data_IF_780803154256
#
_entry.id   IF_780803154256
#
_cell.length_a   1.000
_cell.length_b   1.000
_cell.length_c   1.000
_cell.angle_alpha   90.00
_cell.angle_beta   90.00
_cell.angle_gamma   90.00
#
_symmetry.space_group_name_H-M   'P 1'
#
loop_
_entity.id
_entity.type
_entity.pdbx_description
1 polymer ?
#
# COMPACT_ATOMS: atom_id res chain seq x y z
N UNK A 1 -23.53 29.71 -52.08
CA UNK A 1 -24.13 28.49 -52.90
C UNK A 1 -23.47 27.55 -52.00
N UNK A 2 -24.47 26.53 -50.97
CA UNK A 2 -24.24 25.49 -49.96
C UNK A 2 -24.15 24.33 -50.56
N UNK A 3 -23.07 23.97 -50.59
CA UNK A 3 -22.51 22.18 -50.90
C UNK A 3 -22.67 21.59 -49.78
N UNK A 4 -23.69 21.07 -49.77
CA UNK A 4 -24.05 19.80 -48.63
C UNK A 4 -23.04 19.12 -48.80
N UNK A 5 -23.08 18.41 -48.02
CA UNK A 5 -22.41 16.51 -47.74
C UNK A 5 -23.10 15.82 -48.38
N UNK A 6 -22.07 14.99 -48.97
CA UNK A 6 -22.61 14.09 -50.55
C UNK A 6 -22.61 12.27 -49.51
N UNK A 7 -23.62 11.91 -49.68
CA UNK A 7 -23.36 10.69 -49.06
C UNK A 7 -22.30 9.71 -49.31
N UNK A 8 -21.65 9.81 -49.96
CA UNK A 8 -20.06 9.22 -50.24
C UNK A 8 -19.37 9.80 -49.02
N UNK A 9 -19.36 11.02 -49.25
CA UNK A 9 -18.46 11.38 -48.24
C UNK A 9 -18.64 11.24 -46.42
N UNK A 10 -20.37 11.02 -46.38
CA UNK A 10 -20.40 10.73 -45.24
C UNK A 10 -20.20 9.25 -44.91
N UNK A 11 -20.52 8.29 -45.27
CA UNK A 11 -19.71 6.74 -45.46
C UNK A 11 -18.74 6.80 -45.09
N UNK A 12 -18.13 7.56 -45.84
CA UNK A 12 -16.03 7.73 -45.84
C UNK A 12 -15.93 7.68 -44.68
N UNK A 13 -15.96 9.37 -44.39
CA UNK A 13 -16.20 9.96 -42.72
C UNK A 13 -16.75 9.31 -41.43
N UNK A 14 -17.90 8.55 -41.85
CA UNK A 14 -17.73 6.78 -40.53
C UNK A 14 -17.00 6.06 -40.55
N UNK A 15 -16.41 5.49 -41.99
CA UNK A 15 -15.35 4.59 -41.99
C UNK A 15 -14.52 4.93 -41.28
N UNK A 16 -13.94 6.00 -41.74
CA UNK A 16 -12.45 6.54 -41.18
C UNK A 16 -12.71 6.63 -39.63
N UNK A 17 -13.82 7.15 -39.42
CA UNK A 17 -13.88 7.63 -37.72
C UNK A 17 -13.86 6.63 -37.14
N UNK A 18 -14.16 5.58 -37.76
CA UNK A 18 -14.95 4.16 -36.54
C UNK A 18 -13.58 3.43 -36.64
N UNK A 19 -12.34 3.41 -37.18
CA UNK A 19 -11.04 2.88 -37.60
C UNK A 19 -10.01 3.81 -36.65
N UNK A 20 -10.79 5.31 -36.21
CA UNK A 20 -9.24 5.86 -35.58
C UNK A 20 -10.11 5.98 -34.07
N UNK A 21 -11.38 5.63 -33.79
CA UNK A 21 -11.91 5.57 -32.56
C UNK A 21 -11.68 4.50 -31.74
N UNK A 22 -11.84 3.15 -32.62
CA UNK A 22 -11.45 1.50 -32.66
C UNK A 22 -9.68 1.69 -31.82
N UNK A 23 -8.91 2.67 -32.59
CA UNK A 23 -7.73 2.65 -32.26
C UNK A 23 -7.17 3.37 -30.46
N UNK A 24 -8.01 4.72 -30.65
CA UNK A 24 -7.97 5.20 -29.53
C UNK A 24 -8.70 4.94 -28.50
N UNK A 25 -9.36 4.05 -28.14
CA UNK A 25 -10.56 3.46 -26.79
C UNK A 25 -9.39 1.96 -26.83
N UNK A 26 -8.91 1.52 -27.70
CA UNK A 26 -7.45 0.41 -27.35
C UNK A 26 -6.58 1.10 -26.58
N UNK A 27 -6.16 2.23 -27.10
CA UNK A 27 -5.35 3.06 -25.88
C UNK A 27 -5.63 3.41 -24.68
N UNK A 28 -6.91 4.49 -24.77
CA UNK A 28 -7.56 4.53 -23.56
C UNK A 28 -7.67 3.63 -22.62
N UNK A 29 -8.31 2.48 -22.73
CA UNK A 29 -8.55 1.35 -21.95
C UNK A 29 -6.81 0.58 -21.38
N UNK A 30 -5.62 0.74 -22.28
CA UNK A 30 -4.19 0.36 -21.48
C UNK A 30 -4.07 1.27 -20.42
N UNK A 31 -4.23 2.61 -21.10
CA UNK A 31 -3.62 3.93 -20.33
C UNK A 31 -4.67 3.81 -18.76
N UNK A 32 -6.04 3.28 -19.13
CA UNK A 32 -6.49 3.34 -17.83
C UNK A 32 -6.36 2.31 -16.81
N UNK A 33 -6.26 1.20 -16.79
CA UNK A 33 -6.20 -0.21 -16.78
C UNK A 33 -4.16 0.22 -16.55
N UNK A 34 -3.68 1.01 -16.80
CA UNK A 34 -2.36 1.22 -16.32
C UNK A 34 -2.74 2.25 -15.22
N UNK A 35 -3.35 3.17 -15.00
CA UNK A 35 -3.27 3.90 -13.99
C UNK A 35 -4.04 3.62 -12.43
N UNK A 36 -5.34 2.49 -13.01
CA UNK A 36 -5.59 1.52 -12.19
C UNK A 36 -4.28 0.61 -11.54
N UNK A 37 -3.67 0.38 -12.21
CA UNK A 37 -2.95 -0.63 -11.47
C UNK A 37 -1.68 -0.20 -10.77
N UNK A 38 -1.39 1.36 -11.25
CA UNK A 38 -0.37 2.36 -10.58
C UNK A 38 -0.71 2.47 -9.15
N UNK A 39 -2.09 3.15 -9.21
CA UNK A 39 -2.83 3.59 -7.89
C UNK A 39 -3.28 2.58 -7.28
N UNK A 40 -3.67 1.34 -7.68
CA UNK A 40 -3.50 0.35 -6.19
C UNK A 40 -2.24 -0.44 -6.11
N UNK A 41 -1.32 0.03 -6.83
CA UNK A 41 -0.04 -0.49 -5.99
C UNK A 41 0.50 0.90 -5.04
N UNK A 42 0.39 1.96 -5.42
CA UNK A 42 0.98 2.99 -4.59
C UNK A 42 -0.29 2.99 -3.52
N UNK A 43 -1.30 2.62 -3.70
CA UNK A 43 -1.74 2.67 -2.17
C UNK A 43 -1.46 1.46 -1.11
N UNK A 44 -1.26 0.26 -2.28
CA UNK A 44 -0.67 -0.23 -0.72
C UNK A 44 0.51 -0.39 -0.30
N UNK A 45 1.61 0.43 -1.45
CA UNK A 45 2.60 1.21 -0.50
C UNK A 45 2.53 2.12 0.65
N UNK A 46 1.26 2.93 0.57
CA UNK A 46 1.11 3.87 1.21
C UNK A 46 0.44 3.04 3.01
N UNK A 47 -0.35 2.22 2.41
CA UNK A 47 -0.65 1.49 3.45
C UNK A 47 -0.02 0.83 4.28
N UNK A 48 1.33 0.03 3.30
CA UNK A 48 2.17 -0.62 4.26
C UNK A 48 3.46 0.75 5.14
N UNK A 49 3.60 1.48 4.40
CA UNK A 49 4.41 2.70 4.95
C UNK A 49 3.70 3.39 6.26
N UNK A 50 2.29 3.31 6.69
CA UNK A 50 1.49 3.88 7.09
C UNK A 50 1.78 2.82 8.88
N UNK A 51 0.98 1.56 8.17
CA UNK A 51 1.62 0.55 8.80
C UNK A 51 2.77 0.49 10.12
N UNK A 52 3.96 0.73 8.79
CA UNK A 52 5.29 0.61 9.56
C UNK A 52 5.17 1.76 10.47
N UNK A 53 4.87 2.66 10.02
CA UNK A 53 4.96 4.24 10.96
C UNK A 53 4.14 4.14 12.44
N UNK A 54 2.93 3.33 12.10
CA UNK A 54 2.06 3.06 13.55
C UNK A 54 2.54 2.08 14.49
N UNK A 55 3.52 1.01 14.14
CA UNK A 55 4.41 0.23 14.52
C UNK A 55 5.44 0.64 15.00
N UNK A 56 6.22 1.29 14.61
CA UNK A 56 7.26 1.90 15.54
C UNK A 56 6.59 2.74 16.40
N UNK A 57 5.72 3.51 16.14
CA UNK A 57 5.09 4.70 17.10
C UNK A 57 4.46 3.89 18.28
N UNK A 58 3.84 3.13 18.36
CA UNK A 58 3.52 2.20 19.49
C UNK A 58 4.28 1.30 19.92
N UNK A 59 5.59 0.79 19.10
CA UNK A 59 6.64 -0.27 20.48
C UNK A 59 7.51 1.73 20.96
N UNK A 60 7.80 2.50 20.66
CA UNK A 60 8.13 3.61 21.15
C UNK A 60 7.18 4.09 22.35
N UNK A 61 5.86 4.09 22.55
CA UNK A 61 4.89 5.08 23.41
C UNK A 61 4.54 3.64 24.34
N UNK A 62 4.45 2.37 23.98
CA UNK A 62 3.78 1.59 24.87
C UNK A 62 4.81 0.51 25.19
N UNK A 63 5.57 0.29 26.22
CA UNK A 63 6.94 -0.72 26.67
C UNK A 63 5.99 -1.90 26.95
N UNK A 64 6.98 -3.08 26.27
CA UNK A 64 6.45 -4.50 26.28
C UNK A 64 7.45 -5.38 26.71
N UNK A 65 7.24 -6.60 26.50
CA UNK A 65 7.97 -7.78 27.20
C UNK A 65 7.84 -8.69 26.05
N UNK A 66 9.48 -9.23 25.81
CA UNK A 66 9.23 -10.36 25.13
C UNK A 66 9.28 -11.93 26.03
N UNK A 67 8.07 -12.43 25.83
CA UNK A 67 7.74 -14.04 25.86
C UNK A 67 7.88 -15.02 25.62
N UNK A 68 8.80 -15.85 25.82
CA UNK A 68 8.62 -17.34 25.04
C UNK A 68 8.73 -16.85 23.19
N UNK A 69 9.69 -15.79 22.94
CA UNK A 69 9.94 -15.16 21.60
C UNK A 69 8.76 -14.30 20.59
N UNK A 70 8.06 -14.16 21.69
CA UNK A 70 6.97 -13.24 21.13
C UNK A 70 6.48 -11.94 21.82
N UNK A 71 6.76 -10.66 21.43
CA UNK A 71 6.77 -9.11 21.65
C UNK A 71 5.26 -8.71 22.13
N UNK A 72 4.86 -9.16 23.45
CA UNK A 72 3.69 -8.56 24.29
C UNK A 72 3.88 -7.21 24.89
N UNK A 73 3.15 -6.22 24.32
CA UNK A 73 2.76 -4.96 24.65
C UNK A 73 1.98 -5.19 26.47
N UNK A 74 2.59 -4.18 27.03
CA UNK A 74 1.93 -3.40 28.35
C UNK A 74 0.56 -2.90 28.57
N UNK A 75 0.00 -2.39 27.14
CA UNK A 75 -1.31 -1.45 27.00
C UNK A 75 -1.99 -2.50 26.86
N UNK A 76 -3.59 -2.11 26.83
CA UNK A 76 -5.22 -2.53 26.73
C UNK A 76 -5.57 -2.26 25.59
N UNK A 77 -4.23 -1.15 24.62
CA UNK A 77 -4.58 -0.79 23.40
C UNK A 77 -4.11 -1.90 22.29
N UNK A 78 -4.63 -3.14 22.26
CA UNK A 78 -4.74 -4.58 21.60
C UNK A 78 -5.94 -4.28 19.97
N UNK A 79 -5.31 -3.01 19.22
CA UNK A 79 -5.87 -3.23 17.63
C UNK A 79 -5.28 -4.11 17.17
N UNK A 80 -5.88 -5.49 17.14
CA UNK A 80 -5.67 -6.67 16.51
C UNK A 80 -4.81 -6.81 15.62
N UNK A 81 -5.29 -5.74 14.36
CA UNK A 81 -5.18 -5.91 12.92
C UNK A 81 -3.34 -5.63 12.71
N UNK A 82 -2.87 -4.90 13.48
CA UNK A 82 -2.06 -4.18 13.11
C UNK A 82 -1.06 -5.14 13.98
N UNK A 83 -1.27 -6.18 14.61
CA UNK A 83 -0.03 -6.57 15.51
C UNK A 83 0.12 -7.95 15.34
N UNK A 84 -0.47 -8.79 14.05
CA UNK A 84 0.09 -9.75 14.58
C UNK A 84 1.03 -10.68 13.94
N UNK A 85 1.73 -11.20 14.73
CA UNK A 85 2.86 -12.60 14.57
C UNK A 85 4.14 -11.52 14.86
N UNK A 86 4.39 -10.23 15.50
CA UNK A 86 5.85 -10.14 16.42
C UNK A 86 6.14 -10.99 17.10
N UNK A 87 7.24 -10.96 16.64
CA UNK A 87 8.67 -12.10 17.31
C UNK A 87 9.37 -11.19 18.13
N UNK A 88 10.02 -11.55 19.17
CA UNK A 88 11.02 -11.01 19.71
C UNK A 88 12.31 -12.00 19.86
N UNK A 89 13.27 -11.22 20.29
CA UNK A 89 14.76 -11.75 20.53
C UNK A 89 15.11 -11.20 21.83
N UNK A 90 15.58 -11.53 22.64
CA UNK A 90 16.96 -10.53 23.64
C UNK A 90 18.13 -10.43 23.33
N UNK A 91 18.38 -9.27 23.13
CA UNK A 91 20.10 -8.95 22.70
C UNK A 91 20.94 -8.59 23.98
N UNK A 92 22.13 -8.97 24.30
CA UNK A 92 22.77 -8.09 25.18
C UNK A 92 22.56 -6.93 25.14
N UNK A 93 23.12 -6.11 26.88
CA UNK A 93 22.51 -5.20 27.43
C UNK A 93 21.50 -4.43 27.20
N UNK A 94 19.80 -5.64 27.55
CA UNK A 94 18.56 -5.24 27.99
C UNK A 94 18.10 -4.17 26.64
N UNK A 95 18.32 -4.94 25.34
CA UNK A 95 17.83 -4.82 24.18
C UNK A 95 17.08 -5.74 23.79
N UNK A 96 16.06 -5.13 23.28
CA UNK A 96 14.74 -6.13 22.51
C UNK A 96 14.73 -5.84 21.04
N UNK A 97 15.38 -6.86 20.12
CA UNK A 97 14.70 -6.83 18.45
C UNK A 97 13.39 -7.43 18.43
N UNK A 98 12.08 -6.55 18.11
CA UNK A 98 11.03 -6.87 18.00
C UNK A 98 11.21 -7.02 16.06
N UNK A 99 10.49 -7.77 15.01
CA UNK A 99 11.04 -8.42 14.54
C UNK A 99 9.38 -8.73 13.80
N UNK A 100 9.07 -8.76 12.52
CA UNK A 100 7.54 -9.55 11.89
C UNK A 100 7.48 -8.29 10.32
N UNK A 101 6.61 -9.36 9.65
CA UNK A 101 6.79 -9.10 8.34
C UNK A 101 6.76 -7.30 7.78
N UNK A 102 6.76 -6.37 8.56
CA UNK A 102 6.54 -5.42 8.47
C UNK A 102 8.24 -4.47 8.87
N UNK A 103 8.62 -5.01 9.19
CA UNK A 103 10.36 -4.72 9.56
C UNK A 103 11.27 -5.51 10.83
N UNK A 104 12.01 -4.49 11.69
CA UNK A 104 12.50 -5.10 12.87
C UNK A 104 13.19 -3.67 13.19
N UNK A 105 12.67 -3.57 14.68
CA UNK A 105 12.92 -2.52 15.28
C UNK A 105 13.50 -2.71 16.58
N UNK A 106 14.95 -2.26 17.64
CA UNK A 106 15.14 -2.24 18.11
C UNK A 106 14.51 -1.59 19.88
N UNK A 107 14.28 -2.66 20.61
CA UNK A 107 13.41 -1.40 21.94
C UNK A 107 14.26 -1.72 23.03
N UNK A 108 14.63 -0.68 23.69
CA UNK A 108 15.29 -0.73 24.71
C UNK A 108 13.70 -1.35 25.95
N UNK A 109 14.25 -2.46 27.06
CA UNK A 109 13.93 -2.97 28.04
C UNK A 109 13.73 -1.69 28.65
N UNK A 110 12.68 -1.68 29.36
CA UNK A 110 12.43 -0.25 30.38
C UNK A 110 12.71 -0.90 31.45
N UNK A 111 13.85 -0.48 31.88
CA UNK A 111 14.69 -0.45 33.39
C UNK A 111 13.42 0.19 34.03
N UNK A 112 13.04 -0.64 34.96
CA UNK A 112 11.93 -0.40 36.34
C UNK A 112 13.36 0.01 37.17
N UNK A 113 13.02 1.01 37.17
CA UNK A 113 13.55 2.24 38.67
C UNK A 113 12.57 1.60 39.86
#
# INVERSE_FOLDING_TARGET
>A
MKHGFTLIELVVTIAVSGIFFTLAMNLYVQAVKGQLAFTKKDASYMQRTVDIALTKKMLQEHPGKCVEGKYILDSDTEDPRLFHNLQCKKLKRERIVVYGNLGSWVVNYPVAF
#
